data_IF_765953769280
#
_entry.id   IF_765953769280
#
_cell.length_a   1.000
_cell.length_b   1.000
_cell.length_c   1.000
_cell.angle_alpha   90.00
_cell.angle_beta   90.00
_cell.angle_gamma   90.00
#
_symmetry.space_group_name_H-M   'P 1'
#
loop_
_entity.id
_entity.type
_entity.pdbx_description
1 polymer ?
#
# COMPACT_ATOMS: atom_id res chain seq x y z
N UNK A 1 8.50 -62.94 14.29
CA UNK A 1 7.18 -62.04 14.75
C UNK A 1 8.10 -61.06 14.98
N UNK A 2 9.01 -60.53 15.58
CA UNK A 2 9.58 -59.60 15.76
C UNK A 2 10.33 -58.82 14.59
N UNK A 3 11.12 -59.71 13.92
CA UNK A 3 11.45 -58.44 12.50
C UNK A 3 10.05 -57.86 11.17
N UNK A 4 9.48 -58.96 11.51
CA UNK A 4 7.83 -58.13 11.42
C UNK A 4 7.17 -57.07 11.57
N UNK A 5 7.32 -57.16 12.94
CA UNK A 5 7.34 -55.98 13.98
C UNK A 5 7.42 -54.59 13.62
N UNK A 6 9.24 -55.01 13.56
CA UNK A 6 9.86 -53.99 13.09
C UNK A 6 10.57 -53.56 12.03
N UNK A 7 9.74 -54.32 11.04
CA UNK A 7 9.40 -53.87 9.51
C UNK A 7 8.27 -53.26 9.04
N UNK A 8 7.39 -53.40 10.03
CA UNK A 8 5.68 -52.75 9.86
C UNK A 8 6.24 -51.57 10.47
N UNK A 9 7.05 -51.03 11.54
CA UNK A 9 7.28 -49.88 12.15
C UNK A 9 8.54 -48.70 11.56
N UNK A 10 9.00 -49.55 10.85
CA UNK A 10 10.35 -48.63 10.09
C UNK A 10 9.29 -48.25 8.58
N UNK A 11 8.59 -49.14 8.07
CA UNK A 11 7.40 -49.11 6.72
C UNK A 11 6.47 -47.31 7.42
N UNK A 12 6.07 -47.83 8.58
CA UNK A 12 4.90 -46.42 8.60
C UNK A 12 5.52 -45.27 8.90
N UNK A 13 7.29 -45.47 9.65
CA UNK A 13 8.23 -43.96 9.90
C UNK A 13 8.16 -43.31 8.91
N UNK A 14 8.84 -44.42 7.61
CA UNK A 14 8.93 -43.76 6.40
C UNK A 14 7.95 -43.20 5.32
N UNK A 15 6.82 -43.74 5.79
CA UNK A 15 5.60 -43.62 5.19
C UNK A 15 5.28 -42.22 5.67
N UNK A 16 4.92 -41.55 6.59
CA UNK A 16 4.99 -40.91 7.54
C UNK A 16 5.71 -39.62 7.24
N UNK A 17 7.18 -39.85 7.33
CA UNK A 17 8.33 -38.85 6.61
C UNK A 17 7.66 -38.35 5.09
N UNK A 18 7.35 -39.27 4.31
CA UNK A 18 7.40 -39.23 2.70
C UNK A 18 6.15 -38.02 3.02
N UNK A 19 5.09 -38.59 3.30
CA UNK A 19 3.77 -37.83 2.97
C UNK A 19 3.80 -36.47 3.90
N UNK A 20 4.89 -35.81 5.10
CA UNK A 20 5.13 -34.71 5.39
C UNK A 20 5.78 -33.82 4.19
N UNK A 21 6.98 -34.50 3.94
CA UNK A 21 7.99 -34.11 2.71
C UNK A 21 6.66 -33.70 1.05
N UNK A 22 6.35 -34.42 0.88
CA UNK A 22 4.72 -34.20 -0.05
C UNK A 22 4.01 -33.41 0.49
N UNK A 23 3.61 -33.03 1.44
CA UNK A 23 2.75 -31.85 1.92
C UNK A 23 3.33 -30.73 2.03
N UNK A 24 4.59 -30.63 2.58
CA UNK A 24 5.46 -29.33 2.34
C UNK A 24 6.01 -28.95 1.34
N UNK A 25 6.29 -30.38 0.06
CA UNK A 25 6.58 -29.78 -1.40
C UNK A 25 4.90 -29.07 -2.02
N UNK A 26 4.07 -29.34 -1.37
CA UNK A 26 2.60 -29.18 -2.06
C UNK A 26 2.10 -27.80 -2.29
N UNK A 27 3.06 -27.57 -0.20
CA UNK A 27 2.09 -26.15 0.27
C UNK A 27 3.51 -25.41 -0.70
N UNK A 28 4.38 -25.53 -0.47
CA UNK A 28 5.34 -24.87 -0.94
C UNK A 28 5.27 -24.00 -2.54
N UNK A 29 4.82 -25.24 -3.51
CA UNK A 29 4.26 -25.10 -4.57
C UNK A 29 3.20 -24.42 -5.20
N UNK A 30 2.16 -24.94 -3.44
CA UNK A 30 0.73 -23.61 -3.93
C UNK A 30 0.95 -21.84 -3.62
N UNK A 31 2.01 -21.86 -3.02
CA UNK A 31 2.53 -20.47 -2.26
C UNK A 31 2.93 -19.55 -3.69
N UNK A 32 3.72 -20.20 -4.35
CA UNK A 32 4.38 -20.51 -5.48
C UNK A 32 3.43 -19.95 -6.90
N UNK A 33 2.51 -20.55 -7.13
CA UNK A 33 1.27 -20.77 -8.03
C UNK A 33 0.93 -19.68 -7.47
N UNK A 34 0.14 -19.05 -6.27
CA UNK A 34 -0.64 -18.26 -5.56
C UNK A 34 0.35 -16.75 -5.98
N UNK A 35 1.67 -16.75 -5.91
CA UNK A 35 2.59 -15.66 -5.98
C UNK A 35 2.37 -15.08 -7.48
N UNK A 36 2.29 -16.46 -8.34
CA UNK A 36 2.49 -15.48 -9.90
C UNK A 36 0.96 -15.28 -10.10
N UNK A 37 0.22 -16.08 -9.73
CA UNK A 37 -1.52 -15.81 -10.16
C UNK A 37 -1.87 -14.00 -9.78
N UNK A 38 -1.08 -13.94 -8.48
CA UNK A 38 -1.68 -12.34 -8.06
C UNK A 38 -0.60 -11.46 -8.85
N UNK A 39 0.91 -12.28 -9.28
CA UNK A 39 2.01 -11.16 -10.22
C UNK A 39 0.86 -10.65 -11.61
N UNK A 40 0.58 -12.14 -12.26
CA UNK A 40 -0.33 -11.83 -13.58
C UNK A 40 -1.69 -10.95 -13.48
N UNK A 41 -2.35 -11.43 -12.08
CA UNK A 41 -3.56 -10.51 -11.89
C UNK A 41 -3.43 -9.48 -12.13
N UNK A 42 -1.98 -8.71 -11.50
CA UNK A 42 -2.00 -7.57 -11.25
C UNK A 42 -1.16 -6.73 -12.11
N UNK A 43 -0.35 -7.29 -13.04
CA UNK A 43 0.34 -7.00 -14.55
C UNK A 43 -1.55 -7.09 -15.50
N UNK A 44 -1.96 -7.51 -15.40
CA UNK A 44 -3.21 -7.23 -15.93
C UNK A 44 -4.27 -6.22 -15.67
N UNK A 45 -4.23 -5.87 -14.66
CA UNK A 45 -5.20 -4.78 -13.97
C UNK A 45 -4.18 -3.15 -14.49
N UNK A 46 -2.60 -3.27 -14.08
CA UNK A 46 -1.97 -2.41 -14.73
C UNK A 46 -2.42 -2.25 -16.01
N UNK A 47 -2.20 -2.78 -17.23
CA UNK A 47 -2.21 -2.47 -18.24
C UNK A 47 -3.88 -2.21 -18.86
N UNK A 48 -4.55 -2.60 -17.87
CA UNK A 48 -6.12 -2.28 -18.36
C UNK A 48 -6.22 -0.42 -17.71
N UNK A 49 -5.43 -0.15 -16.67
CA UNK A 49 -5.67 1.05 -16.03
C UNK A 49 -4.67 2.03 -17.37
N UNK A 50 -4.01 1.48 -17.18
CA UNK A 50 -2.34 2.89 -18.28
C UNK A 50 -3.23 2.67 -19.13
N UNK A 51 -3.86 1.43 -19.93
CA UNK A 51 -4.34 1.65 -21.71
C UNK A 51 -5.36 2.68 -21.60
N UNK A 52 -6.01 2.84 -20.49
CA UNK A 52 -7.37 3.55 -19.91
C UNK A 52 -6.97 4.97 -20.24
N UNK A 53 -5.73 5.17 -19.49
CA UNK A 53 -5.12 6.63 -19.46
C UNK A 53 -4.14 6.97 -20.26
N UNK A 54 -4.04 6.19 -21.04
CA UNK A 54 -3.20 6.81 -22.32
C UNK A 54 -4.48 7.03 -23.37
N UNK A 55 -5.14 6.42 -23.63
CA UNK A 55 -6.25 6.56 -24.35
C UNK A 55 -6.98 7.68 -23.70
N UNK A 56 -7.49 8.44 -22.86
CA UNK A 56 -8.15 9.64 -22.62
C UNK A 56 -7.31 10.50 -22.82
N UNK A 57 -5.50 10.61 -22.30
CA UNK A 57 -4.69 11.80 -22.84
C UNK A 57 -4.61 11.44 -23.80
N UNK A 58 -4.47 11.07 -25.19
CA UNK A 58 -4.50 10.93 -26.35
C UNK A 58 -5.97 11.41 -26.91
N UNK A 59 -7.33 11.60 -26.53
CA UNK A 59 -8.42 12.29 -27.00
C UNK A 59 -8.29 13.18 -26.63
N UNK A 60 -8.00 14.04 -25.02
CA UNK A 60 -7.62 15.12 -24.60
C UNK A 60 -6.83 16.36 -26.27
N UNK A 61 -5.71 15.47 -26.17
CA UNK A 61 -4.66 16.00 -26.76
C UNK A 61 -5.31 15.96 -28.42
N UNK A 62 -6.04 15.29 -29.33
CA UNK A 62 -7.06 15.28 -30.29
C UNK A 62 -7.60 16.48 -29.98
N UNK A 63 -8.39 16.75 -29.00
CA UNK A 63 -9.65 17.50 -28.79
C UNK A 63 -8.69 19.38 -29.02
N UNK A 64 -7.64 19.10 -28.13
CA UNK A 64 -7.11 20.03 -28.26
C UNK A 64 -6.75 20.57 -29.64
N UNK A 65 -6.31 19.29 -30.26
CA UNK A 65 -5.11 19.88 -31.59
C UNK A 65 -6.70 20.71 -32.83
N UNK A 66 -7.78 20.33 -32.46
CA UNK A 66 -9.14 21.04 -33.20
C UNK A 66 -9.42 22.49 -32.46
N UNK A 67 -8.69 22.84 -32.02
CA UNK A 67 -8.80 24.34 -31.75
C UNK A 67 -7.83 25.44 -32.12
N UNK A 68 -7.07 24.88 -32.60
CA UNK A 68 -5.99 25.34 -33.47
C UNK A 68 -5.92 26.94 -33.89
N UNK A 69 -7.54 27.47 -33.70
CA UNK A 69 -7.86 28.64 -34.65
C UNK A 69 -8.42 29.50 -33.09
N UNK A 70 -7.69 29.64 -32.44
CA UNK A 70 -7.93 31.39 -31.76
C UNK A 70 -8.86 31.12 -30.30
N UNK A 71 -9.11 30.04 -29.60
CA UNK A 71 -9.11 29.68 -28.27
C UNK A 71 -8.51 29.12 -27.50
N UNK A 72 -7.30 30.31 -27.04
CA UNK A 72 -6.50 29.88 -26.41
C UNK A 72 -6.54 29.41 -24.77
N UNK A 73 -7.87 29.54 -23.77
CA UNK A 73 -8.12 29.20 -22.93
C UNK A 73 -9.05 27.66 -23.01
N UNK A 74 -9.72 27.10 -23.67
CA UNK A 74 -10.04 25.84 -23.91
C UNK A 74 -9.00 24.73 -23.97
N UNK A 75 -7.75 25.43 -25.20
CA UNK A 75 -6.76 25.00 -25.21
C UNK A 75 -6.06 24.56 -23.89
N UNK A 76 -5.81 25.40 -23.29
CA UNK A 76 -4.66 25.02 -21.96
C UNK A 76 -5.75 23.89 -20.91
N UNK A 77 -6.75 24.24 -20.81
CA UNK A 77 -7.88 23.32 -19.99
C UNK A 77 -7.74 21.72 -20.58
N UNK A 78 -7.65 21.37 -21.94
CA UNK A 78 -7.28 20.28 -22.41
C UNK A 78 -6.22 19.46 -22.14
N UNK A 79 -4.78 20.71 -22.41
CA UNK A 79 -4.02 20.39 -21.97
C UNK A 79 -3.27 19.90 -20.52
N UNK A 80 -4.00 20.66 -19.71
CA UNK A 80 -3.93 20.87 -17.89
C UNK A 80 -4.73 19.29 -17.80
N UNK A 81 -6.11 18.64 -18.48
CA UNK A 81 -6.34 17.39 -18.13
C UNK A 81 -5.50 16.07 -19.08
N UNK A 82 -4.64 16.29 -20.09
CA UNK A 82 -4.11 15.82 -20.20
C UNK A 82 -2.93 15.29 -19.64
N UNK A 83 -2.43 16.41 -19.10
CA UNK A 83 -1.00 16.17 -18.10
C UNK A 83 -1.27 15.83 -16.59
N UNK A 84 -2.68 15.87 -16.03
CA UNK A 84 -3.12 15.77 -15.15
C UNK A 84 -3.19 14.15 -15.03
N UNK A 85 -3.89 13.08 -16.37
CA UNK A 85 -4.18 12.18 -16.78
C UNK A 85 -2.79 11.93 -16.78
N UNK A 86 -2.12 11.84 -17.92
CA UNK A 86 -1.01 11.36 -17.71
C UNK A 86 0.18 10.74 -16.49
N UNK A 87 -0.07 12.67 -15.29
CA UNK A 87 1.09 12.08 -14.15
C UNK A 87 -0.21 11.30 -13.17
N UNK A 88 -1.51 10.65 -13.27
CA UNK A 88 -2.11 10.40 -12.42
C UNK A 88 -1.54 8.51 -12.98
N UNK A 89 -1.44 8.25 -14.10
CA UNK A 89 -0.96 7.08 -14.51
C UNK A 89 0.66 6.80 -14.30
N UNK A 90 1.18 7.76 -14.54
CA UNK A 90 2.67 7.30 -14.04
C UNK A 90 2.47 7.11 -12.33
N UNK A 91 1.83 7.72 -11.70
CA UNK A 91 1.87 7.68 -10.33
C UNK A 91 1.42 6.32 -9.77
N UNK A 92 0.26 5.63 -10.60
CA UNK A 92 -0.60 4.12 -10.50
C UNK A 92 0.59 3.01 -11.38
N UNK A 93 1.12 3.58 -12.16
CA UNK A 93 2.51 2.46 -12.73
C UNK A 93 3.50 2.41 -11.35
N UNK A 94 4.48 3.33 -10.53
CA UNK A 94 4.68 3.51 -10.03
C UNK A 94 4.27 2.84 -8.82
N UNK A 95 3.66 2.65 -8.50
CA UNK A 95 2.40 2.01 -7.18
C UNK A 95 2.42 0.58 -7.24
N UNK A 96 2.04 0.20 -8.99
CA UNK A 96 1.98 -1.44 -8.87
C UNK A 96 3.26 -1.97 -8.57
N UNK A 97 4.25 -1.10 -9.18
CA UNK A 97 5.89 -1.33 -9.69
C UNK A 97 6.47 -1.41 -8.16
N UNK A 98 5.83 -0.72 -7.07
CA UNK A 98 6.44 -0.97 -5.56
C UNK A 98 5.34 -1.69 -5.23
N UNK A 99 4.46 -2.51 -5.64
CA UNK A 99 3.33 -3.44 -5.10
C UNK A 99 4.10 -5.11 -5.34
N UNK A 100 4.69 -5.27 -6.74
CA UNK A 100 5.53 -6.34 -7.34
C UNK A 100 6.67 -6.19 -6.58
N UNK A 101 7.07 -5.71 -6.41
CA UNK A 101 8.70 -5.72 -5.49
C UNK A 101 8.56 -5.37 -4.18
N UNK A 102 7.67 -5.58 -3.51
CA UNK A 102 7.52 -4.92 -1.95
C UNK A 102 8.16 -6.29 -0.95
N UNK A 103 9.56 -6.66 -1.04
CA UNK A 103 10.08 -7.53 0.01
C UNK A 103 9.31 -7.24 1.38
N UNK A 104 9.09 -5.85 1.54
CA UNK A 104 8.39 -5.50 3.00
C UNK A 104 7.58 -6.43 4.15
N UNK A 105 6.75 -6.79 2.76
CA UNK A 105 5.53 -7.74 3.60
C UNK A 105 6.14 -9.30 4.06
N UNK A 106 7.59 -9.41 3.53
CA UNK A 106 8.56 -10.68 3.79
C UNK A 106 8.85 -10.61 4.92
N UNK A 107 8.80 -8.86 6.31
CA UNK A 107 9.39 -8.51 7.37
C UNK A 107 8.84 -9.34 8.44
N UNK A 108 9.57 -9.82 9.37
CA UNK A 108 8.95 -10.61 10.64
C UNK A 108 8.22 -9.70 11.17
N UNK A 109 8.20 -8.43 11.06
CA UNK A 109 7.54 -7.35 12.28
C UNK A 109 7.42 -6.17 11.01
N UNK A 110 6.36 -5.45 12.05
CA UNK A 110 6.00 -4.05 11.14
C UNK A 110 6.59 -3.00 11.06
N UNK A 111 7.21 -3.12 12.59
CA UNK A 111 8.39 -1.76 12.33
C UNK A 111 9.79 -1.84 11.38
N UNK A 112 10.38 -2.71 11.31
CA UNK A 112 10.96 -3.52 9.94
C UNK A 112 10.06 -3.20 8.66
N UNK A 113 9.19 -3.48 8.39
CA UNK A 113 8.68 -3.33 6.79
C UNK A 113 8.45 -1.93 6.51
N UNK A 114 7.97 -1.01 7.77
CA UNK A 114 8.13 -0.02 7.70
C UNK A 114 9.22 0.74 7.17
N UNK A 115 10.15 0.17 7.84
CA UNK A 115 11.62 1.04 7.40
C UNK A 115 11.57 0.80 6.22
N UNK A 116 11.68 -0.05 6.11
CA UNK A 116 12.37 -0.34 4.22
C UNK A 116 11.03 -0.18 3.52
N UNK A 117 10.83 0.29 4.00
CA UNK A 117 9.18 0.80 2.73
C UNK A 117 9.37 2.35 2.74
N UNK A 118 9.82 2.65 3.31
CA UNK A 118 10.50 3.93 3.34
C UNK A 118 12.06 4.48 2.92
N UNK A 119 12.45 3.93 3.22
CA UNK A 119 14.10 3.81 2.74
C UNK A 119 14.68 4.82 2.10
N UNK A 120 13.53 4.19 0.61
CA UNK A 120 13.99 5.17 -0.71
C UNK A 120 13.64 6.33 -0.49
N UNK A 121 12.37 7.33 0.19
CA UNK A 121 11.73 7.91 0.17
C UNK A 121 12.35 9.10 1.37
N UNK A 122 12.98 8.69 2.82
CA UNK A 122 13.11 9.74 3.52
C UNK A 122 14.45 9.78 3.95
N UNK A 123 15.31 9.28 2.50
CA UNK A 123 16.32 9.95 2.34
C UNK A 123 16.91 11.65 2.55
N UNK A 124 18.00 12.09 4.25
CA UNK A 124 18.06 13.17 4.73
C UNK A 124 16.78 13.60 5.57
N UNK A 125 15.88 12.91 6.03
CA UNK A 125 14.81 13.33 6.90
C UNK A 125 14.85 11.96 7.79
N UNK A 126 14.89 13.07 9.01
CA UNK A 126 14.44 12.08 10.44
C UNK A 126 13.65 11.31 10.34
N UNK A 127 13.54 9.90 10.60
CA UNK A 127 12.17 9.30 10.69
C UNK A 127 12.50 8.38 12.39
N UNK A 128 11.24 8.60 13.11
CA UNK A 128 11.42 7.79 14.26
C UNK A 128 10.05 6.79 13.83
N UNK A 129 9.89 5.97 14.39
CA UNK A 129 9.20 4.60 13.93
C UNK A 129 9.22 3.91 15.77
N UNK A 130 7.64 3.63 15.94
CA UNK A 130 6.83 3.00 17.07
C UNK A 130 6.12 2.57 16.74
N UNK A 131 6.14 1.14 16.00
CA UNK A 131 4.77 0.14 15.79
C UNK A 131 4.26 -0.59 16.20
N UNK A 132 4.15 -0.84 17.53
CA UNK A 132 3.38 -1.80 18.17
C UNK A 132 2.64 -2.62 18.03
N UNK A 133 2.17 -3.35 16.75
CA UNK A 133 1.49 -4.20 16.03
C UNK A 133 2.35 -5.62 15.76
N UNK A 134 1.56 -6.73 16.42
CA UNK A 134 2.40 -7.81 15.99
C UNK A 134 1.90 -8.16 14.70
N UNK A 135 2.71 -8.79 13.84
CA UNK A 135 2.76 -9.00 12.69
C UNK A 135 1.42 -9.64 12.19
N UNK A 136 1.94 -11.10 12.97
CA UNK A 136 0.79 -12.40 12.77
C UNK A 136 -0.62 -12.12 12.75
N UNK A 137 -1.17 -11.03 13.18
CA UNK A 137 -2.71 -10.82 13.48
C UNK A 137 -3.45 -9.92 12.06
N UNK A 138 -2.11 -9.36 11.48
CA UNK A 138 -2.32 -8.87 10.26
C UNK A 138 -2.48 -9.64 9.02
N UNK A 139 -3.72 -9.22 8.20
CA UNK A 139 -3.48 -10.47 6.65
C UNK A 139 -2.63 -9.53 6.01
N UNK A 140 -1.74 -10.38 4.65
CA UNK A 140 -0.86 -9.79 4.01
C UNK A 140 -2.09 -8.42 3.36
N UNK A 141 -2.81 -8.27 2.50
CA UNK A 141 -3.81 -7.11 2.09
C UNK A 141 -3.52 -6.29 3.43
N UNK A 142 -3.84 -6.41 4.41
CA UNK A 142 -3.98 -5.34 5.89
C UNK A 142 -2.80 -4.84 5.66
N UNK A 143 -1.48 -5.68 6.07
CA UNK A 143 -0.26 -4.75 5.96
C UNK A 143 0.05 -4.16 4.72
N UNK A 144 -0.12 -4.67 3.59
CA UNK A 144 -0.09 -4.08 2.52
C UNK A 144 -0.53 -2.63 2.20
N UNK A 145 -2.09 -2.27 2.70
CA UNK A 145 -2.69 -1.47 2.00
C UNK A 145 -1.88 -0.50 3.52
N UNK A 146 -1.66 -0.53 5.08
CA UNK A 146 -1.35 0.07 5.87
C UNK A 146 0.63 0.34 5.07
N UNK A 147 1.21 -0.18 4.99
CA UNK A 147 2.42 0.33 4.47
C UNK A 147 2.60 0.96 3.54
N UNK A 148 1.12 1.03 2.24
CA UNK A 148 1.04 1.81 1.23
C UNK A 148 0.71 3.75 1.86
N UNK A 149 -0.45 2.98 2.66
CA UNK A 149 -0.81 4.50 3.61
C UNK A 149 0.09 5.22 3.87
N UNK A 150 1.31 4.95 4.90
CA UNK A 150 2.45 5.75 5.78
C UNK A 150 3.51 5.35 4.34
N UNK A 151 3.72 4.99 3.84
CA UNK A 151 4.49 5.57 2.92
C UNK A 151 3.55 6.72 1.40
N UNK A 152 2.46 6.70 1.59
CA UNK A 152 1.98 8.35 0.88
C UNK A 152 1.96 8.83 1.52
N UNK A 153 1.32 9.36 2.64
CA UNK A 153 1.68 10.11 4.15
C UNK A 153 3.09 10.80 4.00
N UNK A 154 3.99 9.70 4.18
CA UNK A 154 5.11 10.53 4.11
C UNK A 154 5.97 10.63 2.81
N UNK A 155 5.53 11.05 1.86
CA UNK A 155 5.73 11.63 0.60
C UNK A 155 5.01 12.78 0.51
N UNK A 156 3.66 12.77 1.05
CA UNK A 156 3.05 14.37 1.37
C UNK A 156 3.64 15.07 1.93
N UNK A 157 4.25 14.76 3.18
CA UNK A 157 5.21 15.28 4.25
C UNK A 157 6.08 15.79 3.73
N UNK A 158 7.15 14.99 3.25
CA UNK A 158 8.17 15.50 2.39
C UNK A 158 8.03 16.58 1.67
N UNK A 159 7.13 15.88 -0.30
CA UNK A 159 7.66 16.57 -1.05
C UNK A 159 6.51 17.96 -1.19
N UNK A 160 5.17 17.90 -0.22
CA UNK A 160 4.48 19.28 -0.53
C UNK A 160 4.41 19.98 0.92
N UNK A 161 4.88 19.61 1.92
CA UNK A 161 4.96 19.97 3.04
C UNK A 161 6.42 20.13 3.47
N UNK A 162 7.43 20.04 2.78
CA UNK A 162 8.94 19.99 3.22
C UNK A 162 9.33 19.88 4.47
N UNK A 163 8.99 18.56 5.00
CA UNK A 163 8.85 17.77 6.18
C UNK A 163 10.83 17.19 6.46
N UNK A 164 11.16 17.86 7.69
CA UNK A 164 12.42 17.36 8.30
C UNK A 164 12.42 16.10 8.58
N UNK A 165 11.48 16.06 9.61
CA UNK A 165 10.68 14.60 10.57
C UNK A 165 9.39 14.40 10.54
N UNK A 166 9.50 13.23 10.23
CA UNK A 166 8.62 12.11 10.56
C UNK A 166 8.58 11.25 11.50
N UNK A 167 7.35 11.49 12.13
CA UNK A 167 7.29 10.12 13.03
C UNK A 167 5.45 9.43 12.28
N UNK A 168 6.09 7.83 13.52
CA UNK A 168 4.98 7.36 12.63
C UNK A 168 4.70 6.63 14.18
N UNK A 169 3.50 5.90 14.50
CA UNK A 169 3.15 5.22 15.84
C UNK A 169 1.62 4.29 15.30
N UNK A 170 1.89 3.48 15.59
CA UNK A 170 0.70 2.42 15.38
C UNK A 170 0.75 1.31 16.92
N UNK A 171 -0.48 1.56 17.72
CA UNK A 171 -0.78 0.30 18.36
C UNK A 171 -1.99 -0.36 18.15
N UNK A 172 -2.51 -1.40 19.10
CA UNK A 172 -4.16 -2.08 19.06
C UNK A 172 -4.37 -2.19 19.94
N UNK A 173 -5.78 -1.49 20.17
CA UNK A 173 -6.37 -1.22 21.57
C UNK A 173 -7.91 -1.87 21.02
N UNK A 174 -8.04 -3.12 22.16
CA UNK A 174 -10.09 -3.45 22.07
C UNK A 174 -9.98 -4.08 20.41
N UNK A 175 -9.05 -4.72 19.77
CA UNK A 175 -9.32 -5.35 18.14
C UNK A 175 -9.46 -3.87 17.05
N UNK A 176 -9.23 -2.67 17.55
CA UNK A 176 -9.44 -1.54 16.81
C UNK A 176 -7.46 -1.56 16.61
N UNK A 177 -7.06 -1.64 15.18
CA UNK A 177 -5.52 -0.81 14.85
C UNK A 177 -5.92 0.43 14.90
N UNK A 178 -4.94 1.54 15.46
CA UNK A 178 -4.85 2.98 15.44
C UNK A 178 -3.23 2.87 15.00
N UNK A 179 -3.15 3.54 13.81
CA UNK A 179 -1.73 4.72 13.59
C UNK A 179 -1.70 5.96 12.94
N UNK A 180 -0.56 6.69 13.32
CA UNK A 180 -0.55 7.86 12.93
C UNK A 180 0.90 8.06 12.35
N UNK A 181 1.01 8.81 11.14
CA UNK A 181 1.85 9.94 10.53
C UNK A 181 1.92 11.53 10.97
N UNK A 182 2.90 11.58 11.47
CA UNK A 182 2.74 13.56 11.67
C UNK A 182 4.24 13.56 10.97
N UNK A 183 4.20 14.50 10.53
CA UNK A 183 5.34 15.31 9.66
C UNK A 183 5.60 16.73 10.29
N UNK A 184 6.48 17.42 10.08
CA UNK A 184 6.72 19.48 10.65
C UNK A 184 6.66 19.78 9.51
N UNK A 185 6.32 19.43 8.27
CA UNK A 185 6.30 20.27 7.44
C UNK A 185 5.35 21.56 7.57
N UNK A 186 5.02 22.61 6.28
CA UNK A 186 4.01 23.52 6.31
C UNK A 186 2.81 23.43 6.90
N UNK A 187 2.46 22.29 6.98
CA UNK A 187 1.16 22.17 6.73
C UNK A 187 -0.11 22.83 6.26
N UNK A 188 -1.25 22.83 6.16
CA UNK A 188 -2.18 23.20 5.66
C UNK A 188 -3.82 23.42 6.20
N UNK A 189 -4.60 24.67 5.65
CA UNK A 189 -6.00 24.83 6.29
C UNK A 189 -6.42 23.53 6.10
N UNK A 190 -6.85 22.69 6.92
CA UNK A 190 -7.24 21.37 6.91
C UNK A 190 -9.38 21.34 6.50
N UNK A 191 -9.70 22.94 7.00
CA UNK A 191 -11.23 23.47 6.38
C UNK A 191 -11.17 23.65 5.30
N UNK A 192 -10.20 23.88 4.58
CA UNK A 192 -10.01 24.20 3.06
C UNK A 192 -9.51 23.32 2.04
N UNK A 193 -9.40 22.16 2.87
CA UNK A 193 -8.58 20.60 1.74
C UNK A 193 -8.87 20.90 0.54
N UNK A 194 -8.32 20.81 -0.28
CA UNK A 194 -8.53 21.07 -1.77
C UNK A 194 -8.96 19.47 -2.13
N UNK A 195 -10.22 19.62 -3.05
CA UNK A 195 -10.73 18.17 -3.79
C UNK A 195 -9.88 17.63 -4.56
N UNK A 196 -10.47 16.64 -5.24
CA UNK A 196 -9.56 16.04 -6.40
C UNK A 196 -9.55 17.16 -7.16
N UNK A 197 -10.50 17.67 -7.43
CA UNK A 197 -10.45 19.11 -8.56
C UNK A 197 -8.97 19.67 -8.34
N UNK A 198 -8.22 19.91 -7.70
CA UNK A 198 -7.11 20.58 -7.38
C UNK A 198 -5.41 19.68 -7.30
N UNK A 199 -6.16 18.54 -7.60
CA UNK A 199 -4.83 17.53 -8.07
C UNK A 199 -4.47 16.90 -6.34
N UNK A 200 -4.98 16.50 -5.89
CA UNK A 200 -4.75 16.12 -4.39
C UNK A 200 -5.01 14.62 -4.33
N UNK A 201 -4.89 13.76 -5.59
CA UNK A 201 -4.83 12.51 -5.70
C UNK A 201 -4.58 11.35 -4.66
N UNK A 202 -3.37 11.95 -3.83
CA UNK A 202 -3.02 10.98 -2.78
C UNK A 202 -3.75 11.29 -1.55
N UNK A 203 -4.40 11.91 -1.01
CA UNK A 203 -5.58 11.69 0.28
C UNK A 203 -6.82 10.75 -0.56
N UNK A 204 -7.12 10.85 -1.67
CA UNK A 204 -8.29 10.02 -2.05
C UNK A 204 -8.19 8.97 -2.59
N UNK A 205 -6.56 8.34 -2.90
CA UNK A 205 -6.54 7.00 -2.90
C UNK A 205 -5.98 5.83 -1.37
N UNK A 206 -5.96 7.18 -0.32
CA UNK A 206 -5.57 6.76 1.18
C UNK A 206 -7.20 6.41 1.15
N UNK A 207 -8.12 7.47 0.94
CA UNK A 207 -9.64 7.33 1.52
C UNK A 207 -10.07 5.62 1.23
N UNK A 208 -9.99 6.06 -0.40
CA UNK A 208 -10.74 4.74 -0.99
C UNK A 208 -10.11 3.10 -0.52
N UNK A 209 -8.52 3.16 -0.29
CA UNK A 209 -8.05 1.87 0.58
C UNK A 209 -8.84 1.49 1.88
N UNK A 210 -8.78 2.63 2.22
CA UNK A 210 -9.76 2.26 3.59
C UNK A 210 -10.85 2.20 4.05
N UNK A 211 -11.85 2.86 3.28
CA UNK A 211 -13.26 1.73 2.51
C UNK A 211 -13.78 0.58 2.37
N UNK A 212 -12.63 -0.30 1.86
CA UNK A 212 -11.84 -1.57 1.59
C UNK A 212 -11.30 -2.03 3.29
N UNK A 213 -11.15 -1.72 3.85
CA UNK A 213 -10.59 -1.59 5.30
C UNK A 213 -11.46 -1.82 6.76
N UNK A 214 -12.76 -1.14 6.15
CA UNK A 214 -13.55 -0.33 7.22
C UNK A 214 -13.26 0.80 7.88
N UNK A 215 -11.80 1.10 7.62
CA UNK A 215 -10.71 2.37 8.01
C UNK A 215 -11.65 3.41 8.48
N UNK A 216 -11.11 4.12 9.31
CA UNK A 216 -11.64 5.46 9.48
C UNK A 216 -10.25 6.84 9.44
N UNK A 217 -10.38 7.55 8.80
CA UNK A 217 -9.10 8.62 8.73
C UNK A 217 -9.71 9.79 9.43
N UNK A 218 -8.39 10.56 10.10
CA UNK A 218 -9.10 12.52 10.66
C UNK A 218 -7.33 12.77 10.01
N UNK A 219 -7.79 13.84 9.81
CA UNK A 219 -6.26 14.94 9.33
C UNK A 219 -6.46 16.26 10.48
N UNK A 220 -5.31 16.41 10.98
CA UNK A 220 -5.26 17.66 11.50
C UNK A 220 -3.84 18.14 11.23
N UNK A 221 -4.04 19.47 10.67
CA UNK A 221 -3.67 20.36 9.67
C UNK A 221 -3.56 21.44 10.62
N UNK A 222 -2.16 22.49 10.11
CA UNK A 222 -2.42 23.87 10.49
C UNK A 222 -1.10 24.61 9.47
N UNK A 223 -1.51 25.85 9.38
CA UNK A 223 -0.02 26.62 8.40
C UNK A 223 0.79 26.64 9.41
N UNK A 224 2.12 26.56 8.96
CA UNK A 224 3.46 26.26 9.85
C UNK A 224 3.21 25.26 10.96
N UNK A 225 2.43 24.13 11.06
CA UNK A 225 1.74 23.32 11.95
C UNK A 225 2.47 21.87 11.86
N UNK A 226 3.04 21.01 10.68
CA UNK A 226 3.05 20.32 10.03
C UNK A 226 1.84 19.75 9.97
N UNK A 227 1.73 18.15 9.64
CA UNK A 227 0.41 17.37 9.51
C UNK A 227 0.59 16.43 10.16
N UNK A 228 -0.58 16.06 10.87
CA UNK A 228 -0.73 14.72 11.56
C UNK A 228 -2.45 13.59 11.04
N UNK A 229 -2.19 12.75 10.63
CA UNK A 229 -3.09 11.53 9.68
C UNK A 229 -3.13 10.47 10.82
N UNK A 230 -4.26 10.26 11.26
CA UNK A 230 -4.48 8.89 12.26
C UNK A 230 -5.21 8.21 11.67
N UNK A 231 -5.20 7.01 11.34
CA UNK A 231 -6.13 6.11 10.92
C UNK A 231 -6.41 4.72 12.25
N UNK A 232 -7.90 4.49 12.12
CA UNK A 232 -8.22 3.68 12.89
C UNK A 232 -8.87 2.15 11.99
N UNK A 233 -8.77 0.78 11.76
CA UNK A 233 -9.31 -0.13 11.05
C UNK A 233 -9.53 -1.27 12.33
N UNK A 234 -10.99 -0.93 11.77
CA UNK A 234 -11.15 -2.70 12.92
C UNK A 234 -10.82 -4.01 12.57
N UNK A 235 -9.93 -4.79 13.12
CA UNK A 235 -9.46 -5.92 12.85
C UNK A 235 -11.03 -6.87 13.45
N UNK A 236 -11.13 -7.88 12.06
CA UNK A 236 -11.70 -8.74 12.31
C UNK A 236 -11.09 -9.80 13.93
N UNK A 237 -12.05 -9.73 14.84
CA UNK A 237 -11.81 -11.18 16.27
C UNK A 237 -11.31 -12.22 15.47
N UNK A 238 -10.09 -12.16 15.24
CA UNK A 238 -9.28 -13.80 15.15
C UNK A 238 -10.16 -14.64 16.13
N UNK A 239 -10.11 -15.89 15.61
CA UNK A 239 -10.21 -16.88 16.09
C UNK A 239 -9.02 -17.15 16.92
N UNK A 240 -9.10 -16.53 17.80
CA UNK A 240 -8.42 -17.20 19.49
C UNK A 240 -7.84 -18.14 19.46
N UNK A 241 -6.77 -19.24 18.93
CA UNK A 241 -6.82 -20.40 18.72
C UNK A 241 -6.49 -20.80 20.69
N UNK A 242 -8.26 -21.76 20.60
CA UNK A 242 -8.36 -22.56 21.58
C UNK A 242 -6.93 -23.40 21.46
N UNK A 243 -6.20 -23.27 22.90
CA UNK A 243 -5.25 -23.86 23.49
C UNK A 243 -5.41 -25.89 23.31
#
# INVERSE_FOLDING_TARGET
MLIVLIWNLLLRRLAERRGKELAEEHIARAETDMKVLERTRLAVELHDSVAQNLTAVAMELETARQFQDGARPELLSHFAIAWRTLKSCRDELRNCLWDLRSQALEEPDMETAIRRTLLPVVKGVNTAIRFKVPREILTDNTTHAILRIIRELAINGIRHGGASSIWIAGSIDGGTLQFSVRDDGCGFDAQKCPGVEDGHFGMHGIRERLRHLAGRMTVESAPGRGTKTTISISLPKGQTSQS
#
